data_IF_417867806796
#
_entry.id   IF_417867806796
#
_cell.length_a   1.000
_cell.length_b   1.000
_cell.length_c   1.000
_cell.angle_alpha   90.00
_cell.angle_beta   90.00
_cell.angle_gamma   90.00
#
_symmetry.space_group_name_H-M   'P 1'
#
loop_
_entity.id
_entity.type
_entity.pdbx_description
1 polymer ?
#
# COMPACT_ATOMS: atom_id res chain seq x y z
N UNK A 1 9.41 13.53 2.70
CA UNK A 1 10.46 11.95 2.97
C UNK A 1 8.96 11.13 2.85
N UNK A 2 8.42 10.60 3.30
CA UNK A 2 7.27 9.70 3.36
C UNK A 2 6.56 9.56 1.92
N UNK A 3 5.84 10.96 2.06
CA UNK A 3 4.95 11.35 0.53
C UNK A 3 6.04 10.63 -1.10
N UNK A 4 7.45 11.16 -1.26
CA UNK A 4 7.88 10.78 -1.91
C UNK A 4 8.03 9.04 -2.33
N UNK A 5 8.35 8.51 -0.99
CA UNK A 5 7.89 7.06 -0.95
C UNK A 5 7.32 6.70 -1.56
N UNK A 6 6.02 6.63 -0.37
CA UNK A 6 3.94 6.44 -1.23
C UNK A 6 4.02 6.73 -2.68
N UNK A 7 4.71 7.69 -3.41
CA UNK A 7 4.61 8.19 -4.89
C UNK A 7 5.28 7.04 -5.42
N UNK A 8 6.61 6.43 -5.31
CA UNK A 8 7.73 5.64 -5.32
C UNK A 8 7.10 4.17 -5.51
N UNK A 9 6.27 3.68 -4.06
CA UNK A 9 4.99 2.50 -4.21
C UNK A 9 4.14 2.50 -4.73
N UNK A 10 3.86 3.40 -4.96
CA UNK A 10 2.19 3.64 -6.00
C UNK A 10 2.58 3.36 -6.96
N UNK A 11 3.47 3.68 -7.88
CA UNK A 11 4.03 3.78 -9.18
C UNK A 11 4.09 1.80 -9.42
N UNK A 12 5.44 1.32 -8.39
CA UNK A 12 5.56 0.29 -8.63
C UNK A 12 4.43 -0.64 -8.61
N UNK A 13 3.55 -0.52 -7.60
CA UNK A 13 2.47 -1.55 -7.88
C UNK A 13 1.86 -1.49 -8.41
N UNK A 14 1.53 -0.14 -9.55
CA UNK A 14 1.16 -0.35 -10.43
C UNK A 14 1.61 -0.90 -12.03
N UNK A 15 3.05 -1.22 -12.00
CA UNK A 15 3.45 -1.97 -12.94
C UNK A 15 3.53 -3.15 -12.58
N UNK A 16 3.63 -3.63 -10.75
CA UNK A 16 3.67 -5.11 -10.62
C UNK A 16 1.99 -5.83 -10.55
N UNK A 17 1.27 -5.00 -10.55
CA UNK A 17 -0.55 -5.64 -11.32
C UNK A 17 -0.03 -5.53 -12.71
N UNK A 18 0.06 -4.83 -13.71
CA UNK A 18 0.72 -4.97 -14.69
C UNK A 18 1.16 -6.28 -15.30
N UNK A 19 2.37 -6.43 -14.52
CA UNK A 19 3.29 -8.10 -14.50
C UNK A 19 2.55 -8.99 -14.27
N UNK A 20 1.87 -8.91 -13.13
CA UNK A 20 0.83 -10.38 -12.98
C UNK A 20 -0.41 -10.47 -13.50
N UNK A 21 -1.32 -9.41 -14.36
CA UNK A 21 -2.21 -9.56 -14.99
C UNK A 21 -1.53 -10.03 -15.84
N UNK A 22 -0.31 -9.93 -16.81
CA UNK A 22 0.21 -10.99 -17.98
C UNK A 22 0.39 -11.99 -17.82
N UNK A 23 0.75 -12.35 -16.73
CA UNK A 23 0.97 -13.66 -15.86
C UNK A 23 -0.20 -14.69 -16.07
N UNK A 24 -1.13 -14.22 -15.86
CA UNK A 24 -2.69 -14.79 -15.77
C UNK A 24 -3.22 -15.47 -14.39
N UNK A 25 -3.66 -16.52 -14.37
CA UNK A 25 -4.55 -16.82 -13.61
C UNK A 25 -3.68 -17.08 -12.41
N UNK A 26 -2.25 -17.84 -12.61
CA UNK A 26 -1.38 -18.21 -11.56
C UNK A 26 -0.86 -16.65 -10.56
N UNK A 27 -1.26 -15.77 -11.34
CA UNK A 27 -0.36 -14.52 -10.29
C UNK A 27 -1.47 -13.45 -9.89
N UNK A 28 -2.80 -13.96 -9.66
CA UNK A 28 -4.04 -13.30 -9.49
C UNK A 28 -3.61 -13.38 -8.02
N UNK A 29 -3.01 -13.56 -7.12
CA UNK A 29 -2.40 -13.32 -5.71
C UNK A 29 -1.34 -12.70 -5.85
N UNK A 30 -0.76 -12.22 -6.68
CA UNK A 30 0.27 -11.36 -6.98
C UNK A 30 -0.11 -10.03 -6.91
N UNK A 31 -1.59 -10.14 -8.05
CA UNK A 31 -2.16 -9.01 -8.60
C UNK A 31 -2.67 -8.29 -7.41
N UNK A 32 -3.77 -9.36 -6.30
CA UNK A 32 -4.48 -8.33 -5.51
C UNK A 32 -3.39 -7.79 -4.34
N UNK A 33 -2.17 -8.58 -4.12
CA UNK A 33 -1.00 -7.67 -3.47
C UNK A 33 -0.46 -6.38 -3.88
N UNK A 34 -0.20 -6.47 -4.92
CA UNK A 34 0.22 -5.46 -5.49
C UNK A 34 -1.14 -4.20 -5.52
N UNK A 35 -2.20 -4.74 -5.73
CA UNK A 35 -3.43 -4.07 -6.00
C UNK A 35 -4.01 -3.43 -4.38
N UNK A 36 -3.65 -4.54 -2.72
CA UNK A 36 -3.16 -3.62 -2.01
C UNK A 36 -2.59 -2.86 -1.61
N UNK A 37 -1.13 -2.86 -1.90
CA UNK A 37 -0.24 -1.49 -1.77
C UNK A 37 -0.57 -0.52 -2.57
N UNK A 38 -1.29 -0.49 -3.78
CA UNK A 38 -1.58 0.53 -4.69
C UNK A 38 -2.67 1.55 -3.94
N UNK A 39 -3.44 0.75 -3.51
CA UNK A 39 -4.44 1.16 -2.85
C UNK A 39 -4.31 2.11 -1.94
N UNK A 40 -3.26 1.43 -0.73
CA UNK A 40 -2.91 2.09 0.53
C UNK A 40 -2.29 3.39 0.16
N UNK A 41 -1.00 3.10 -0.65
CA UNK A 41 -0.48 4.36 -0.99
C UNK A 41 -0.91 5.56 -1.70
N UNK A 42 -2.19 5.24 -2.56
CA UNK A 42 -3.28 6.39 -3.19
C UNK A 42 -4.09 6.97 -2.26
N UNK A 43 -4.62 6.04 -0.63
CA UNK A 43 -5.09 6.54 0.32
C UNK A 43 -4.49 7.65 0.76
N UNK A 44 -2.90 7.45 1.09
CA UNK A 44 -1.88 8.26 1.99
C UNK A 44 -1.38 9.24 1.37
N UNK A 45 -1.16 9.08 -0.08
CA UNK A 45 0.05 9.87 -0.86
C UNK A 45 -0.05 10.99 -1.10
N UNK A 46 -1.55 11.83 -0.78
CA UNK A 46 -2.02 12.74 -1.28
C UNK A 46 -2.46 13.63 0.62
N UNK A 47 -1.77 12.73 1.62
CA UNK A 47 -2.64 13.44 2.88
C UNK A 47 -1.55 14.45 3.09
N UNK A 48 -1.74 15.47 3.80
CA UNK A 48 -1.49 16.83 4.61
C UNK A 48 -0.51 16.01 5.85
N UNK A 49 -0.92 14.78 6.45
CA UNK A 49 -0.42 14.04 7.34
C UNK A 49 1.05 13.38 7.08
N UNK A 50 1.56 13.34 5.60
CA UNK A 50 2.70 12.58 5.33
C UNK A 50 3.73 13.96 5.63
N UNK A 51 3.74 14.99 5.90
CA UNK A 51 4.98 15.73 6.72
C UNK A 51 4.62 15.68 8.21
N UNK A 52 4.02 15.22 8.93
CA UNK A 52 3.76 14.83 10.18
C UNK A 52 3.54 13.35 10.53
N UNK A 53 5.28 13.24 11.61
CA UNK A 53 4.65 11.96 12.09
C UNK A 53 3.75 11.32 12.65
N UNK A 54 3.39 11.81 13.82
CA UNK A 54 1.88 11.76 14.37
C UNK A 54 0.91 11.94 13.63
N UNK A 55 1.01 12.97 12.97
CA UNK A 55 -0.60 13.02 12.10
C UNK A 55 -0.69 11.60 11.22
N UNK A 56 0.33 11.56 10.38
CA UNK A 56 0.52 10.02 9.52
C UNK A 56 0.33 8.80 10.26
N UNK A 57 0.32 8.99 11.80
CA UNK A 57 0.62 7.73 12.61
C UNK A 57 -1.41 7.51 12.75
N UNK A 58 -1.89 8.50 12.81
CA UNK A 58 -3.36 8.66 13.26
C UNK A 58 -4.25 8.42 11.82
N UNK A 59 -3.72 9.01 10.81
CA UNK A 59 -4.08 8.46 9.63
C UNK A 59 -3.99 6.92 8.99
N UNK A 60 -2.78 6.48 9.42
CA UNK A 60 -2.99 5.27 9.15
C UNK A 60 -3.30 4.10 10.48
N UNK A 61 -3.61 5.01 11.14
CA UNK A 61 -4.90 4.11 12.17
C UNK A 61 -6.08 4.15 12.10
N UNK A 62 -6.74 5.63 11.51
CA UNK A 62 -7.85 5.44 10.98
C UNK A 62 -7.99 4.81 9.52
N UNK A 63 -7.05 3.87 8.88
CA UNK A 63 -7.25 3.03 7.42
C UNK A 63 -7.60 1.66 8.38
N UNK A 64 -7.07 1.77 9.30
CA UNK A 64 -7.12 -0.03 10.31
C UNK A 64 -7.88 -0.15 10.66
N UNK A 65 -9.16 1.04 11.62
CA UNK A 65 -10.06 0.87 12.03
C UNK A 65 -11.22 1.07 10.96
N UNK A 66 -11.27 1.10 9.69
CA UNK A 66 -12.02 0.54 8.78
C UNK A 66 -12.84 -0.63 8.64
N UNK A 67 -13.64 -0.66 8.30
CA UNK A 67 -14.56 -2.20 8.52
C UNK A 67 -13.96 -2.67 6.92
N UNK A 68 -14.32 -2.42 5.93
CA UNK A 68 -13.92 -2.11 4.77
C UNK A 68 -12.87 -1.70 3.71
N UNK A 69 -12.43 -2.46 3.15
CA UNK A 69 -11.73 -1.43 1.36
C UNK A 69 -12.16 -2.06 0.64
N UNK A 70 -12.81 -1.31 -0.16
CA UNK A 70 -13.87 -1.44 -1.76
C UNK A 70 -12.25 -1.38 -2.57
N UNK A 71 -12.14 -1.81 -3.78
CA UNK A 71 -11.80 -1.95 -4.74
C UNK A 71 -12.23 -2.63 -5.91
N UNK A 72 -12.47 -2.14 -7.06
CA UNK A 72 -13.16 -2.68 -8.34
C UNK A 72 -12.43 -4.01 -8.81
N UNK A 73 -11.98 -5.09 -9.55
CA UNK A 73 -11.13 -5.73 -10.46
C UNK A 73 -9.68 -6.40 -9.72
N UNK A 74 -9.89 -6.27 -8.27
CA UNK A 74 -9.40 -7.67 -7.44
C UNK A 74 -9.91 -9.09 -7.62
N UNK A 75 -9.24 -9.84 -7.68
CA UNK A 75 -9.83 -11.22 -7.66
C UNK A 75 -10.08 -12.26 -6.71
N UNK A 76 -9.53 -11.88 -5.40
CA UNK A 76 -10.01 -11.99 -4.51
C UNK A 76 -9.94 -11.40 -3.06
N UNK A 77 -11.44 -10.95 -3.06
CA UNK A 77 -11.64 -9.67 -2.20
C UNK A 77 -11.31 -9.40 -0.39
N UNK A 78 -11.27 -11.22 -0.06
CA UNK A 78 -10.74 -11.83 1.71
C UNK A 78 -9.26 -11.08 1.32
N UNK A 79 -8.65 -11.64 -0.02
CA UNK A 79 -7.32 -11.45 0.20
C UNK A 79 -6.80 -10.45 -0.02
N UNK A 80 -7.36 -9.33 -0.88
CA UNK A 80 -6.95 -7.79 -1.24
C UNK A 80 -6.99 -6.99 0.47
N UNK A 81 -7.82 -7.56 0.90
CA UNK A 81 -8.73 -6.65 2.73
C UNK A 81 -7.41 -7.64 3.05
N UNK A 82 -7.10 -8.74 3.58
CA UNK A 82 -5.55 -9.27 4.27
C UNK A 82 -4.53 -8.43 3.77
N UNK A 83 -4.32 -8.24 2.76
CA UNK A 83 -3.01 -7.36 2.10
C UNK A 83 -3.13 -5.76 2.38
N UNK A 84 -3.61 -5.24 2.63
CA UNK A 84 -4.39 -4.19 2.63
C UNK A 84 -4.13 -3.83 4.23
N UNK A 85 -4.74 -4.60 4.82
CA UNK A 85 -4.59 -4.55 6.52
C UNK A 85 -2.81 -5.05 6.56
N UNK A 86 -2.20 -6.10 6.31
CA UNK A 86 -1.37 -6.65 6.29
C UNK A 86 -0.22 -4.83 5.99
N UNK A 87 -0.15 -4.76 4.98
CA UNK A 87 0.25 -3.41 4.28
C UNK A 87 0.03 -2.13 5.21
N UNK A 88 -1.12 -1.98 5.67
CA UNK A 88 -1.08 -0.98 6.51
C UNK A 88 -0.01 -0.85 8.05
N UNK A 89 -0.18 -2.06 8.62
CA UNK A 89 0.71 -2.61 9.85
C UNK A 89 2.11 -2.50 9.56
N UNK A 90 2.50 -2.56 8.06
CA UNK A 90 3.77 -2.36 7.88
C UNK A 90 4.51 -1.05 8.00
N UNK A 91 3.15 0.04 7.41
CA UNK A 91 3.21 1.24 7.63
C UNK A 91 3.32 1.90 9.13
N UNK A 92 2.39 1.27 9.70
CA UNK A 92 2.57 1.25 11.41
C UNK A 92 3.79 1.18 12.01
N UNK A 93 4.91 0.51 11.64
CA UNK A 93 5.81 -0.24 12.05
C UNK A 93 7.12 0.66 11.36
N UNK A 94 6.90 0.73 10.30
CA UNK A 94 8.19 2.06 9.81
C UNK A 94 7.76 3.21 10.06
N UNK A 95 6.52 3.84 10.58
CA UNK A 95 6.43 5.12 11.22
C UNK A 95 6.63 5.31 12.52
N UNK A 96 6.28 4.03 12.70
CA UNK A 96 7.00 4.02 14.91
C UNK A 96 8.50 4.06 14.83
N UNK A 97 9.15 3.29 14.11
CA UNK A 97 10.53 3.05 14.18
C UNK A 97 11.75 4.77 12.90
N UNK A 98 10.55 5.02 11.94
CA UNK A 98 10.97 6.53 11.38
C UNK A 98 12.36 5.86 10.64
N UNK A 99 12.18 4.36 10.12
CA UNK A 99 12.75 3.64 9.37
C UNK A 99 12.33 2.84 7.56
N UNK A 100 12.70 3.12 6.92
CA UNK A 100 12.73 2.82 5.62
C UNK A 100 11.95 3.52 4.53
N UNK A 101 11.50 4.66 5.02
CA UNK A 101 11.15 5.88 3.85
C UNK A 101 11.92 6.04 3.38
N UNK A 102 13.70 6.08 3.62
CA UNK A 102 14.91 6.67 3.26
C UNK A 102 14.43 5.22 1.95
N UNK A 103 14.21 4.27 1.86
CA UNK A 103 14.47 3.38 0.62
C UNK A 103 13.68 3.28 -0.59
N UNK A 104 13.58 4.26 -1.66
CA UNK A 104 12.75 4.01 -2.87
C UNK A 104 13.42 3.04 -3.77
N UNK A 105 14.15 2.09 -3.46
CA UNK A 105 14.85 1.16 -4.58
C UNK A 105 13.75 -0.04 -4.85
N UNK A 106 12.85 0.34 -5.87
CA UNK A 106 11.91 -1.21 -5.85
C UNK A 106 13.10 -2.25 -6.62
N UNK A 107 13.32 -3.03 -6.41
CA UNK A 107 14.21 -4.26 -6.81
C UNK A 107 13.46 -4.78 -8.13
N UNK A 108 13.85 -4.51 -9.11
CA UNK A 108 13.69 -4.89 -10.51
C UNK A 108 13.96 -6.34 -10.74
#
# INVERSE_FOLDING_TARGET
>A
MVRKWLESRFNASRIDQDRADRGGRSCEGDYDKAAAEEWVCRALRTSDATNDRARFADALKGLLDQDDYLRVGVHDERRFEREVRGYLRKLVKMTKTNTGFGNRLHHQ
#
